data_IF_670349028120
#
_entry.id   IF_670349028120
#
_cell.length_a   1.000
_cell.length_b   1.000
_cell.length_c   1.000
_cell.angle_alpha   90.00
_cell.angle_beta   90.00
_cell.angle_gamma   90.00
#
_symmetry.space_group_name_H-M   'P 1'
#
loop_
_entity.id
_entity.type
_entity.pdbx_description
1 polymer ?
#
# COMPACT_ATOMS: atom_id res chain seq x y z
N UNK A 1 -31.89 -20.92 15.10
CA UNK A 1 -32.93 -20.24 15.62
C UNK A 1 -34.10 -19.66 14.67
N UNK A 2 -34.58 -20.65 14.22
CA UNK A 2 -36.32 -21.24 14.40
C UNK A 2 -36.97 -19.99 13.77
N UNK A 3 -37.80 -21.26 12.31
CA UNK A 3 -38.83 -20.17 11.37
C UNK A 3 -40.04 -19.19 12.53
N UNK A 4 -40.86 -18.45 11.89
CA UNK A 4 -41.95 -18.99 10.80
C UNK A 4 -42.94 -18.37 9.55
N UNK A 5 -43.31 -19.19 8.57
CA UNK A 5 -44.24 -19.34 8.02
C UNK A 5 -45.46 -18.34 8.13
N UNK A 6 -45.61 -18.15 6.88
CA UNK A 6 -46.86 -16.78 6.68
C UNK A 6 -47.40 -17.64 5.54
N UNK A 7 -48.58 -18.24 5.50
CA UNK A 7 -49.33 -18.47 4.75
C UNK A 7 -50.31 -17.36 4.00
N UNK A 8 -50.51 -17.23 2.83
CA UNK A 8 -51.98 -16.08 2.57
C UNK A 8 -52.16 -16.47 1.19
N UNK A 9 -53.25 -16.94 0.42
CA UNK A 9 -54.85 -16.75 0.52
C UNK A 9 -55.08 -17.22 -0.19
N UNK A 10 -56.87 -17.94 -0.23
CA UNK A 10 -57.81 -18.66 -1.54
C UNK A 10 -57.76 -17.59 -2.52
N UNK A 11 -58.41 -18.23 -3.90
CA UNK A 11 -58.57 -17.25 -4.62
C UNK A 11 -60.20 -16.55 -4.88
N UNK A 12 -60.72 -15.71 -5.14
CA UNK A 12 -62.09 -15.31 -4.97
C UNK A 12 -62.72 -16.21 -6.41
N UNK A 13 -64.05 -16.64 -5.47
CA UNK A 13 -64.62 -17.35 -6.80
C UNK A 13 -65.72 -16.41 -7.54
N UNK A 14 -66.05 -17.07 -9.06
CA UNK A 14 -67.01 -16.16 -9.76
C UNK A 14 -68.28 -16.74 -9.67
N UNK A 15 -69.44 -15.61 -9.53
CA UNK A 15 -70.22 -16.50 -9.86
C UNK A 15 -70.88 -16.81 -11.09
N UNK A 16 -70.99 -17.48 -11.48
CA UNK A 16 -71.83 -18.05 -12.73
C UNK A 16 -73.19 -17.94 -13.35
N UNK A 17 -74.18 -17.22 -13.44
CA UNK A 17 -75.50 -17.33 -13.67
C UNK A 17 -75.94 -17.70 -14.98
N UNK A 18 -76.00 -18.78 -15.14
CA UNK A 18 -76.60 -19.62 -16.06
C UNK A 18 -78.14 -18.81 -16.55
N UNK A 19 -77.96 -19.06 -18.08
CA UNK A 19 -79.89 -18.71 -18.15
C UNK A 19 -80.69 -20.21 -18.20
N UNK A 20 -81.72 -20.42 -17.18
CA UNK A 20 -82.71 -21.54 -17.37
C UNK A 20 -83.90 -21.41 -18.36
N UNK A 21 -84.17 -21.91 -19.15
CA UNK A 21 -85.78 -21.95 -20.23
C UNK A 21 -86.50 -22.73 -19.29
N UNK A 22 -87.62 -22.22 -18.89
CA UNK A 22 -88.94 -22.68 -17.97
C UNK A 22 -89.74 -22.80 -19.21
N UNK A 23 -90.45 -23.38 -19.63
CA UNK A 23 -92.13 -23.90 -20.05
C UNK A 23 -92.26 -24.23 -21.11
N UNK A 24 -92.31 -25.62 -21.13
CA UNK A 24 -93.66 -26.57 -21.19
C UNK A 24 -94.50 -26.74 -22.37
N UNK A 25 -94.20 -27.77 -22.77
CA UNK A 25 -95.73 -28.57 -23.67
C UNK A 25 -97.17 -28.30 -22.81
N UNK A 26 -98.09 -27.93 -23.88
CA UNK A 26 -99.21 -29.31 -23.79
C UNK A 26 -100.10 -28.75 -25.29
N UNK A 27 -100.18 -29.08 -25.60
CA UNK A 27 -101.04 -29.61 -26.98
C UNK A 27 -102.48 -30.28 -26.40
N UNK A 28 -104.06 -28.81 -26.73
CA UNK A 28 -105.30 -29.77 -26.53
C UNK A 28 -106.38 -28.57 -27.74
N UNK A 29 -106.69 -29.26 -28.45
CA UNK A 29 -107.94 -29.17 -28.77
C UNK A 29 -108.31 -27.43 -29.60
N UNK A 30 -109.42 -27.86 -30.64
CA UNK A 30 -109.38 -26.58 -31.33
C UNK A 30 -111.35 -26.93 -31.27
N UNK A 31 -111.72 -25.91 -31.18
CA UNK A 31 -113.25 -25.36 -30.71
C UNK A 31 -113.35 -24.00 -31.46
N UNK A 32 -113.89 -23.45 -32.93
CA UNK A 32 -114.19 -22.26 -32.86
C UNK A 32 -115.58 -22.65 -33.54
N UNK A 33 -116.60 -21.67 -32.55
CA UNK A 33 -116.87 -20.24 -33.70
C UNK A 33 -117.71 -19.29 -32.86
N UNK A 34 -118.22 -18.61 -33.31
CA UNK A 34 -118.60 -16.86 -32.70
C UNK A 34 -117.55 -15.70 -32.81
N UNK A 35 -117.49 -14.71 -34.24
CA UNK A 35 -117.34 -13.69 -33.26
C UNK A 35 -116.10 -13.17 -32.86
N UNK A 36 -115.04 -13.12 -34.00
CA UNK A 36 -114.18 -11.99 -33.97
C UNK A 36 -114.38 -10.42 -34.06
N UNK A 37 -114.88 -9.91 -33.21
CA UNK A 37 -115.10 -8.33 -32.60
C UNK A 37 -113.77 -7.54 -32.61
N UNK A 38 -113.06 -7.81 -33.80
CA UNK A 38 -111.34 -7.08 -33.86
C UNK A 38 -111.65 -5.59 -33.07
N UNK A 39 -111.36 -5.43 -31.92
CA UNK A 39 -111.15 -4.24 -31.35
C UNK A 39 -110.18 -3.47 -31.90
N UNK A 40 -110.02 -2.88 -32.71
CA UNK A 40 -108.84 -2.42 -33.41
C UNK A 40 -108.89 -1.60 -32.93
N UNK A 41 -108.21 -1.59 -31.18
CA UNK A 41 -107.63 -0.31 -30.49
C UNK A 41 -106.77 0.50 -31.52
N UNK A 42 -106.98 1.55 -31.23
CA UNK A 42 -106.24 2.90 -32.15
C UNK A 42 -104.57 2.85 -31.30
N UNK A 43 -103.43 2.71 -31.18
CA UNK A 43 -102.24 3.10 -30.67
C UNK A 43 -101.78 4.05 -30.06
N UNK A 44 -102.22 4.56 -28.63
CA UNK A 44 -102.19 5.42 -28.20
C UNK A 44 -101.04 6.77 -28.40
N UNK A 45 -99.85 6.02 -29.09
CA UNK A 45 -98.79 6.78 -29.89
C UNK A 45 -98.58 7.26 -30.76
N UNK A 46 -99.33 6.86 -31.42
CA UNK A 46 -99.81 7.14 -33.35
C UNK A 46 -100.53 7.14 -33.34
N UNK A 47 -101.57 6.33 -33.06
CA UNK A 47 -103.39 6.45 -33.43
C UNK A 47 -103.44 5.71 -34.69
N UNK A 48 -102.88 4.55 -34.80
CA UNK A 48 -102.55 3.84 -36.05
C UNK A 48 -103.19 2.16 -34.99
N UNK A 49 -104.37 1.67 -35.88
CA UNK A 49 -104.90 1.05 -36.00
C UNK A 49 -103.98 -0.36 -35.48
N UNK A 50 -104.16 -1.40 -34.48
CA UNK A 50 -103.22 -2.35 -33.80
C UNK A 50 -104.09 -3.18 -32.65
N UNK A 51 -103.70 -4.58 -33.17
CA UNK A 51 -104.35 -5.72 -31.98
C UNK A 51 -103.52 -5.79 -30.68
N UNK A 52 -102.61 -4.88 -30.62
CA UNK A 52 -102.17 -5.02 -29.02
C UNK A 52 -102.04 -3.36 -28.91
N UNK A 53 -101.94 -3.20 -27.20
CA UNK A 53 -102.19 -1.60 -26.57
C UNK A 53 -101.21 -1.07 -27.26
N UNK A 54 -99.93 -0.85 -27.90
CA UNK A 54 -98.96 -0.03 -28.71
C UNK A 54 -98.56 -1.26 -29.82
N UNK A 55 -98.56 -0.27 -31.00
CA UNK A 55 -97.77 -0.57 -32.05
C UNK A 55 -96.30 -1.19 -32.08
N UNK A 56 -96.23 -2.86 -33.10
CA UNK A 56 -94.81 -2.96 -32.95
C UNK A 56 -93.35 -1.98 -33.44
N UNK A 57 -94.04 -0.98 -34.01
CA UNK A 57 -93.15 0.21 -34.93
C UNK A 57 -93.39 1.52 -33.50
N UNK A 58 -93.85 1.36 -32.98
CA UNK A 58 -94.08 2.48 -31.20
C UNK A 58 -93.22 1.75 -30.42
N UNK A 59 -92.86 0.25 -30.16
CA UNK A 59 -92.32 -0.37 -29.67
C UNK A 59 -90.46 -0.25 -30.03
N UNK A 60 -90.38 -0.39 -31.19
CA UNK A 60 -89.07 -0.63 -32.08
C UNK A 60 -88.51 0.57 -31.83
N UNK A 61 -89.41 1.77 -31.82
CA UNK A 61 -88.52 3.17 -32.30
C UNK A 61 -88.38 3.73 -30.53
N UNK A 62 -88.81 2.74 -29.79
CA UNK A 62 -88.54 3.16 -28.26
C UNK A 62 -89.01 4.34 -27.82
N UNK A 63 -90.25 4.77 -28.26
CA UNK A 63 -91.31 5.68 -28.04
C UNK A 63 -92.48 5.89 -27.39
N UNK A 64 -92.54 5.17 -26.43
CA UNK A 64 -93.17 4.88 -25.51
C UNK A 64 -93.78 5.46 -24.17
N UNK A 65 -94.75 5.18 -23.54
CA UNK A 65 -95.05 5.93 -22.36
C UNK A 65 -95.46 4.59 -21.75
N UNK A 66 -95.57 4.83 -19.92
CA UNK A 66 -95.83 3.96 -19.20
C UNK A 66 -97.50 4.39 -18.49
N UNK A 67 -98.54 3.50 -19.00
CA UNK A 67 -99.79 3.72 -18.54
C UNK A 67 -99.99 3.59 -17.13
N UNK A 68 -99.41 3.49 -16.43
CA UNK A 68 -99.87 3.45 -14.59
C UNK A 68 -100.19 4.82 -14.27
N UNK A 69 -99.86 5.96 -15.32
CA UNK A 69 -100.05 7.37 -14.61
C UNK A 69 -98.88 8.06 -13.57
N UNK A 70 -98.20 7.27 -12.99
CA UNK A 70 -97.09 7.46 -12.04
C UNK A 70 -95.51 7.96 -12.69
N UNK A 71 -96.18 7.82 -14.06
CA UNK A 71 -94.33 8.57 -15.01
C UNK A 71 -95.25 8.75 -16.30
N UNK A 72 -95.27 10.15 -16.61
CA UNK A 72 -95.27 10.94 -17.95
C UNK A 72 -94.22 10.81 -19.06
N UNK A 73 -92.59 10.17 -18.69
CA UNK A 73 -92.07 10.55 -19.53
C UNK A 73 -91.82 9.09 -20.33
N UNK A 74 -91.63 9.81 -21.37
CA UNK A 74 -91.11 8.35 -22.31
C UNK A 74 -89.88 7.80 -22.45
N UNK A 75 -89.79 6.50 -22.75
CA UNK A 75 -88.80 5.68 -22.62
C UNK A 75 -87.82 5.94 -23.46
N UNK A 76 -87.72 6.74 -24.46
CA UNK A 76 -87.13 7.34 -24.78
C UNK A 76 -86.19 8.47 -24.43
N UNK A 77 -86.48 9.43 -23.98
CA UNK A 77 -85.95 10.30 -23.14
C UNK A 77 -85.51 9.62 -21.96
N UNK A 78 -86.25 8.89 -21.14
CA UNK A 78 -85.64 8.02 -20.38
C UNK A 78 -84.04 7.73 -20.10
N UNK A 79 -83.98 6.77 -22.05
CA UNK A 79 -83.32 6.39 -21.93
C UNK A 79 -81.84 7.58 -22.89
N UNK A 80 -82.04 8.78 -23.26
CA UNK A 80 -81.17 9.43 -23.72
C UNK A 80 -80.56 9.97 -22.28
N UNK A 81 -81.17 10.23 -21.09
CA UNK A 81 -80.59 10.33 -20.04
C UNK A 81 -79.99 9.62 -19.76
N UNK A 82 -80.26 8.38 -19.54
CA UNK A 82 -79.23 7.25 -18.82
C UNK A 82 -78.13 7.59 -19.67
N UNK A 83 -77.64 7.63 -21.19
CA UNK A 83 -76.85 7.97 -22.25
C UNK A 83 -75.86 9.25 -21.43
N UNK A 84 -76.64 10.49 -21.45
CA UNK A 84 -76.13 11.46 -20.94
C UNK A 84 -75.40 11.10 -19.37
N UNK A 85 -75.95 10.27 -18.70
CA UNK A 85 -75.42 10.02 -17.14
C UNK A 85 -74.11 9.06 -17.24
N UNK A 86 -74.34 8.15 -18.17
CA UNK A 86 -73.06 7.24 -18.68
C UNK A 86 -71.95 7.95 -19.35
N UNK A 87 -72.07 9.29 -20.32
CA UNK A 87 -71.03 9.76 -20.65
C UNK A 87 -70.32 10.90 -19.96
N UNK A 88 -71.48 11.38 -19.19
CA UNK A 88 -70.73 12.40 -18.09
C UNK A 88 -69.63 11.54 -16.90
N UNK A 89 -70.26 10.01 -16.42
CA UNK A 89 -69.59 9.12 -15.46
C UNK A 89 -68.17 8.77 -16.41
N UNK A 90 -68.38 8.45 -17.56
CA UNK A 90 -67.01 8.46 -18.16
C UNK A 90 -66.11 10.10 -18.29
N UNK A 91 -66.63 10.76 -18.24
CA UNK A 91 -66.10 12.21 -18.55
C UNK A 91 -65.28 12.10 -17.03
N UNK A 92 -65.95 12.34 -16.16
CA UNK A 92 -65.47 12.35 -14.61
C UNK A 92 -64.47 10.94 -14.26
N UNK A 93 -64.71 10.15 -14.78
CA UNK A 93 -63.54 8.83 -14.52
C UNK A 93 -62.22 9.26 -15.10
N UNK A 94 -62.70 9.93 -16.44
CA UNK A 94 -61.34 10.10 -17.41
C UNK A 94 -60.43 11.36 -15.93
N UNK A 95 -61.18 12.23 -15.78
CA UNK A 95 -61.02 13.70 -15.20
C UNK A 95 -60.17 13.08 -14.00
N UNK A 96 -60.41 12.02 -13.63
CA UNK A 96 -59.86 11.50 -11.47
C UNK A 96 -58.64 10.69 -12.13
N UNK A 97 -58.71 9.81 -13.31
CA UNK A 97 -57.67 9.54 -14.19
C UNK A 97 -56.24 10.50 -13.99
N UNK A 98 -56.49 11.34 -14.53
CA UNK A 98 -55.70 12.53 -15.63
C UNK A 98 -55.31 13.24 -14.22
N UNK A 99 -55.94 13.41 -12.88
CA UNK A 99 -55.75 14.26 -11.60
C UNK A 99 -54.60 13.30 -10.80
N UNK A 100 -55.21 12.38 -10.62
CA UNK A 100 -54.23 10.85 -10.16
C UNK A 100 -53.05 10.90 -11.02
N UNK A 101 -52.68 10.65 -12.22
CA UNK A 101 -51.37 10.83 -12.73
C UNK A 101 -50.78 11.85 -12.76
N UNK A 102 -51.05 13.11 -12.33
CA UNK A 102 -50.66 14.30 -12.22
C UNK A 102 -49.86 14.52 -10.65
N UNK A 103 -50.61 13.67 -9.80
CA UNK A 103 -50.40 13.53 -8.44
C UNK A 103 -49.39 12.62 -8.51
N UNK A 104 -49.00 11.59 -9.26
CA UNK A 104 -48.09 10.64 -9.15
C UNK A 104 -46.68 11.36 -9.47
N UNK A 105 -46.77 11.89 -10.70
CA UNK A 105 -45.79 12.35 -11.82
C UNK A 105 -44.99 13.33 -10.28
N UNK A 106 -45.71 14.23 -9.65
CA UNK A 106 -45.70 15.07 -8.23
C UNK A 106 -44.51 14.71 -6.93
N UNK A 107 -45.63 13.75 -6.93
CA UNK A 107 -44.84 13.23 -6.18
C UNK A 107 -43.58 11.97 -6.36
N UNK A 108 -43.65 11.22 -7.30
CA UNK A 108 -42.42 10.83 -8.19
C UNK A 108 -40.68 11.62 -7.96
N UNK A 109 -41.10 12.93 -8.60
CA UNK A 109 -40.56 13.84 -8.47
C UNK A 109 -40.11 14.62 -6.94
N UNK A 110 -41.34 14.76 -6.38
CA UNK A 110 -40.95 15.10 -4.84
C UNK A 110 -39.41 14.29 -4.08
N UNK A 111 -40.04 12.61 -4.56
CA UNK A 111 -38.51 11.83 -4.12
C UNK A 111 -37.70 11.41 -4.34
N UNK A 112 -37.89 12.26 -5.87
CA UNK A 112 -36.11 11.96 -6.28
C UNK A 112 -35.93 13.18 -5.85
N UNK A 113 -36.27 14.41 -5.56
CA UNK A 113 -35.21 15.45 -5.33
C UNK A 113 -34.87 15.47 -3.59
N UNK A 114 -35.53 14.21 -3.06
CA UNK A 114 -35.29 14.72 -1.72
C UNK A 114 -34.64 13.41 -1.78
N UNK A 115 -34.02 12.32 -2.38
CA UNK A 115 -32.91 11.21 -2.74
C UNK A 115 -31.63 12.33 -3.09
N UNK A 116 -31.66 13.29 -3.90
CA UNK A 116 -30.87 13.72 -4.38
C UNK A 116 -30.14 14.87 -2.95
N UNK A 117 -31.19 15.21 -2.47
CA UNK A 117 -30.88 16.65 -1.26
C UNK A 117 -29.95 15.63 0.01
N UNK A 118 -30.79 14.14 0.15
CA UNK A 118 -29.84 13.45 1.07
C UNK A 118 -28.67 12.98 0.94
N UNK A 119 -28.37 12.95 -0.82
CA UNK A 119 -27.01 12.18 -0.92
C UNK A 119 -26.14 13.50 -1.38
N UNK A 120 -26.29 15.21 -1.22
CA UNK A 120 -26.01 15.95 -1.52
C UNK A 120 -25.44 16.09 -0.10
N UNK A 121 -26.03 16.23 1.18
CA UNK A 121 -25.62 16.76 2.69
C UNK A 121 -25.01 15.14 2.85
N UNK A 122 -24.67 13.85 2.70
CA UNK A 122 -23.75 12.44 2.73
C UNK A 122 -22.47 13.36 2.22
N UNK A 123 -22.79 13.33 0.96
CA UNK A 123 -21.59 14.00 0.33
C UNK A 123 -20.69 15.43 1.06
N UNK A 124 -21.63 16.00 1.54
CA UNK A 124 -21.17 17.50 1.84
C UNK A 124 -20.61 16.81 3.46
N UNK A 125 -20.89 16.10 4.68
CA UNK A 125 -20.40 15.77 5.26
C UNK A 125 -19.08 14.66 5.29
N UNK A 126 -18.87 13.62 4.09
CA UNK A 126 -17.78 13.05 3.86
C UNK A 126 -16.98 13.93 3.28
N UNK A 127 -17.09 15.18 2.78
CA UNK A 127 -16.01 16.28 2.46
C UNK A 127 -15.37 16.85 3.71
N UNK A 128 -16.28 17.03 4.50
CA UNK A 128 -16.14 17.92 5.80
C UNK A 128 -14.87 16.84 6.59
N UNK A 129 -15.13 15.78 6.54
CA UNK A 129 -14.52 14.96 7.71
C UNK A 129 -13.32 14.84 6.99
N UNK A 130 -13.24 14.50 5.59
CA UNK A 130 -11.75 14.32 4.66
C UNK A 130 -10.76 15.57 5.04
N UNK A 131 -11.31 16.79 4.95
CA UNK A 131 -10.65 18.60 5.26
C UNK A 131 -10.18 18.12 6.47
N UNK A 132 -11.33 18.17 7.50
CA UNK A 132 -10.19 17.99 8.76
C UNK A 132 -9.41 17.01 8.77
N UNK A 133 -9.62 15.88 8.52
CA UNK A 133 -8.28 14.95 8.28
C UNK A 133 -6.88 15.45 8.13
N UNK A 134 -6.98 15.69 6.75
CA UNK A 134 -5.93 16.26 5.97
C UNK A 134 -5.47 17.81 6.45
N UNK A 135 -6.10 18.20 7.21
CA UNK A 135 -5.85 19.16 8.44
C UNK A 135 -4.41 18.85 9.41
N UNK A 136 -5.54 17.59 9.70
CA UNK A 136 -4.67 16.79 11.08
C UNK A 136 -3.12 16.49 10.80
N UNK A 137 -3.30 15.72 9.35
CA UNK A 137 -2.15 14.99 8.66
C UNK A 137 -1.02 15.84 8.13
N UNK A 138 -1.40 17.16 7.49
CA UNK A 138 -0.66 18.57 7.11
C UNK A 138 0.00 19.18 8.43
N UNK A 139 -0.58 19.13 9.27
CA UNK A 139 -0.23 19.85 10.93
C UNK A 139 0.79 19.01 11.69
N UNK A 140 0.45 17.53 11.23
CA UNK A 140 1.06 16.65 11.33
C UNK A 140 2.61 16.34 10.35
N UNK A 141 2.69 16.53 9.55
CA UNK A 141 3.71 16.18 8.92
C UNK A 141 4.41 17.73 8.59
N UNK A 142 3.91 18.75 9.09
CA UNK A 142 5.14 19.86 9.15
C UNK A 142 6.01 19.58 10.53
N UNK A 143 4.96 19.57 11.61
CA UNK A 143 5.78 19.20 12.66
C UNK A 143 7.19 17.77 12.45
N UNK A 144 7.05 17.12 11.78
CA UNK A 144 8.11 15.79 11.66
C UNK A 144 8.93 16.32 10.73
N UNK A 145 8.65 17.39 9.81
CA UNK A 145 9.42 18.28 8.73
C UNK A 145 10.32 18.97 9.77
N UNK A 146 9.75 19.60 10.39
CA UNK A 146 10.89 20.37 11.59
C UNK A 146 11.41 19.59 12.25
N UNK A 147 11.37 18.38 13.06
CA UNK A 147 12.08 17.53 13.92
C UNK A 147 13.00 16.89 13.04
N UNK A 148 12.83 16.49 11.80
CA UNK A 148 13.68 16.11 10.95
C UNK A 148 14.67 17.41 10.40
N UNK A 149 14.23 18.35 10.04
CA UNK A 149 15.37 19.39 9.77
C UNK A 149 16.16 19.78 11.14
N UNK A 150 15.90 19.35 12.13
CA UNK A 150 16.50 19.97 13.61
C UNK A 150 17.55 18.34 13.26
N UNK A 151 17.68 17.08 13.34
CA UNK A 151 18.11 16.31 13.23
C UNK A 151 19.22 16.48 12.39
N UNK A 152 18.82 16.69 10.58
CA UNK A 152 19.91 17.26 9.96
C UNK A 152 20.89 18.08 10.05
N UNK A 153 20.51 19.35 11.10
CA UNK A 153 21.33 20.39 11.59
C UNK A 153 22.13 19.60 12.90
N UNK A 154 22.05 18.85 13.44
CA UNK A 154 22.69 17.84 14.49
C UNK A 154 23.77 17.18 14.00
N UNK A 155 23.12 16.23 12.73
CA UNK A 155 23.87 15.46 12.26
C UNK A 155 25.41 15.75 11.50
N UNK A 156 24.67 17.70 10.81
CA UNK A 156 25.80 18.14 10.07
C UNK A 156 26.81 18.66 11.14
N UNK A 157 26.29 19.14 12.41
CA UNK A 157 27.74 19.15 13.52
C UNK A 157 28.61 18.35 13.44
N UNK A 158 27.82 17.14 13.80
CA UNK A 158 28.81 15.97 14.48
C UNK A 158 29.77 15.49 13.23
N UNK A 159 29.05 15.66 11.86
CA UNK A 159 29.96 15.51 11.04
C UNK A 159 31.30 16.33 11.14
N UNK A 160 30.93 17.77 11.18
CA UNK A 160 31.94 19.20 11.13
C UNK A 160 33.07 18.46 12.38
N UNK A 161 32.60 18.37 13.55
CA UNK A 161 33.33 18.19 14.36
C UNK A 161 34.35 17.06 14.14
N UNK A 162 33.72 15.15 13.37
CA UNK A 162 34.43 14.44 13.13
C UNK A 162 35.64 14.81 11.94
N UNK A 163 35.17 15.70 10.85
CA UNK A 163 36.29 16.32 10.11
C UNK A 163 37.15 17.20 10.47
N UNK A 164 36.70 17.73 11.52
CA UNK A 164 37.92 18.84 12.45
C UNK A 164 39.04 17.72 13.16
N UNK A 165 38.36 16.88 14.14
CA UNK A 165 39.19 15.39 14.42
C UNK A 165 40.00 14.92 13.52
N UNK A 166 39.45 14.31 12.53
CA UNK A 166 40.44 13.33 11.53
C UNK A 166 41.46 14.67 10.82
N UNK A 167 41.25 15.87 10.87
CA UNK A 167 42.17 16.66 9.67
C UNK A 167 43.25 16.89 11.13
N UNK A 168 43.30 17.00 12.59
CA UNK A 168 44.10 17.10 13.53
C UNK A 168 44.98 15.86 13.66
N UNK A 169 44.14 14.54 13.69
CA UNK A 169 45.02 13.53 13.34
C UNK A 169 45.97 13.20 12.34
N UNK A 170 45.46 13.48 11.36
CA UNK A 170 46.39 13.37 10.23
C UNK A 170 47.80 14.09 10.65
N UNK A 171 47.29 15.58 10.62
CA UNK A 171 48.69 16.39 11.18
C UNK A 171 49.33 15.84 11.92
N UNK A 172 49.01 15.36 13.19
CA UNK A 172 49.65 14.80 14.17
C UNK A 172 50.54 13.07 13.67
N UNK A 173 49.99 12.70 12.86
CA UNK A 173 50.72 11.27 12.11
C UNK A 173 51.61 11.81 11.36
N UNK A 174 51.12 12.67 10.44
CA UNK A 174 51.92 13.67 9.55
C UNK A 174 53.62 14.33 10.37
N UNK A 175 53.36 14.93 11.63
CA UNK A 175 54.43 15.15 12.60
C UNK A 175 55.58 13.96 12.95
N UNK A 176 54.70 13.12 13.63
CA UNK A 176 55.13 11.99 14.13
C UNK A 176 55.97 11.24 13.54
N UNK A 177 55.53 11.07 12.23
CA UNK A 177 55.90 10.67 10.65
C UNK A 177 57.33 11.08 11.14
N UNK A 178 57.53 12.57 10.49
CA UNK A 178 58.66 13.54 10.13
C UNK A 178 59.83 13.66 11.89
N UNK A 179 59.44 13.03 13.09
CA UNK A 179 60.28 13.72 14.23
C UNK A 179 60.56 12.44 14.58
N UNK A 180 59.34 11.57 15.12
CA UNK A 180 60.09 10.34 15.87
C UNK A 180 60.89 9.16 14.75
N UNK A 181 60.08 8.80 13.72
CA UNK A 181 60.48 7.56 13.27
C UNK A 181 60.67 8.36 11.51
N UNK A 182 61.74 9.52 11.43
CA UNK A 182 62.82 9.41 9.83
C UNK A 182 62.90 8.07 9.50
N UNK A 183 62.28 7.15 9.17
CA UNK A 183 62.48 6.16 7.97
C UNK A 183 62.95 6.06 6.67
N UNK A 184 64.51 6.20 6.95
CA UNK A 184 64.68 6.59 5.63
C UNK A 184 65.38 5.00 4.99
N UNK A 185 64.84 4.28 4.25
CA UNK A 185 65.32 2.43 3.27
C UNK A 185 66.55 3.21 2.99
N UNK A 186 67.67 2.37 3.94
CA UNK A 186 69.03 2.51 2.65
C UNK A 186 69.40 1.18 2.58
N UNK A 187 69.37 1.52 0.83
CA UNK A 187 70.19 0.69 0.14
C UNK A 187 71.69 0.38 0.36
N UNK A 188 71.59 -0.63 0.88
CA UNK A 188 72.86 -0.88 0.58
C UNK A 188 73.48 -1.47 -0.40
N UNK A 189 73.84 -1.00 -1.50
CA UNK A 189 74.30 -2.00 -2.98
C UNK A 189 75.78 -2.29 -2.55
N UNK A 190 76.04 -3.52 -2.70
CA UNK A 190 77.32 -3.68 -3.55
C UNK A 190 76.35 -4.57 -4.87
N UNK A 191 76.69 -4.00 -6.10
CA UNK A 191 75.89 -5.39 -6.87
C UNK A 191 77.26 -4.75 -7.82
N UNK A 192 77.67 -6.28 -8.52
CA UNK A 192 78.68 -6.28 -9.66
C UNK A 192 77.83 -6.19 -11.11
N UNK A 193 78.42 -5.60 -11.75
CA UNK A 193 78.22 -4.61 -12.97
C UNK A 193 78.31 -5.92 -13.90
N UNK A 194 77.73 -6.73 -14.05
CA UNK A 194 77.35 -7.88 -14.96
C UNK A 194 75.72 -8.52 -15.13
N UNK A 195 74.58 -7.59 -15.41
CA UNK A 195 73.65 -8.51 -16.65
C UNK A 195 72.78 -7.38 -17.06
N UNK A 196 72.73 -7.43 -18.41
CA UNK A 196 72.08 -6.49 -19.04
C UNK A 196 70.62 -7.06 -19.83
N UNK A 197 69.61 -5.98 -19.63
CA UNK A 197 68.81 -6.23 -21.06
C UNK A 197 67.48 -7.20 -20.82
N UNK A 198 66.44 -6.99 -20.55
CA UNK A 198 65.33 -7.25 -21.39
C UNK A 198 64.00 -6.30 -20.98
N UNK A 199 63.67 -5.41 -22.02
CA UNK A 199 62.16 -4.81 -22.06
C UNK A 199 61.39 -6.25 -22.72
N UNK A 200 60.03 -6.48 -22.23
CA UNK A 200 58.92 -6.86 -22.57
C UNK A 200 57.73 -7.22 -21.88
N UNK A 201 56.67 -6.84 -21.81
CA UNK A 201 55.09 -7.36 -21.50
C UNK A 201 54.85 -8.28 -21.17
N UNK A 202 54.38 -8.21 -19.57
CA UNK A 202 53.37 -9.30 -19.25
C UNK A 202 52.84 -9.01 -17.73
N UNK A 203 52.10 -7.56 -18.06
CA UNK A 203 50.68 -7.46 -17.24
C UNK A 203 49.82 -8.31 -17.12
N UNK A 204 49.77 -8.89 -17.38
CA UNK A 204 48.29 -10.31 -17.80
C UNK A 204 49.01 -11.76 -16.75
N UNK A 205 50.55 -11.94 -16.73
CA UNK A 205 51.10 -13.37 -15.66
C UNK A 205 51.81 -12.88 -14.46
N UNK A 206 52.23 -11.60 -14.55
CA UNK A 206 53.11 -11.46 -13.06
C UNK A 206 52.03 -11.29 -11.94
N UNK A 207 50.94 -11.68 -11.94
CA UNK A 207 50.20 -12.26 -10.65
C UNK A 207 50.41 -13.52 -9.62
N UNK A 208 50.00 -14.29 -11.14
CA UNK A 208 50.33 -15.92 -10.42
C UNK A 208 52.04 -16.32 -10.69
N UNK A 209 52.77 -15.49 -11.56
CA UNK A 209 54.10 -16.20 -11.54
C UNK A 209 54.95 -15.50 -10.62
N UNK A 210 53.91 -14.05 -9.87
CA UNK A 210 55.19 -13.25 -8.86
C UNK A 210 54.49 -14.11 -7.66
N UNK A 211 53.56 -14.52 -7.29
CA UNK A 211 52.54 -15.49 -6.17
C UNK A 211 53.45 -16.75 -6.12
N UNK A 212 53.61 -17.25 -7.25
CA UNK A 212 54.56 -18.61 -7.30
C UNK A 212 55.99 -18.52 -6.87
N UNK A 213 56.90 -17.08 -7.77
CA UNK A 213 58.43 -16.19 -6.98
C UNK A 213 58.02 -16.11 -5.60
N UNK A 214 56.80 -15.51 -5.25
CA UNK A 214 57.01 -15.69 -3.63
C UNK A 214 57.07 -16.71 -2.79
N UNK A 215 56.05 -17.78 -3.21
CA UNK A 215 55.65 -19.02 -2.20
C UNK A 215 57.02 -19.68 -2.53
N UNK A 216 58.05 -19.96 -3.71
CA UNK A 216 59.33 -20.19 -3.69
C UNK A 216 59.85 -19.93 -2.96
N UNK A 217 59.75 -18.61 -2.11
CA UNK A 217 60.86 -17.67 -1.54
C UNK A 217 60.42 -18.02 0.20
N UNK A 218 59.26 -18.60 0.32
CA UNK A 218 59.17 -19.36 1.43
C UNK A 218 59.40 -20.80 1.97
N UNK A 219 60.28 -21.27 2.29
CA UNK A 219 60.27 -22.43 2.97
C UNK A 219 59.94 -22.29 4.44
N UNK A 220 59.24 -23.24 4.66
CA UNK A 220 59.26 -24.04 5.82
C UNK A 220 60.02 -24.78 6.85
N UNK A 221 60.61 -24.34 7.91
CA UNK A 221 61.63 -25.11 8.90
C UNK A 221 60.93 -24.92 10.20
N UNK A 222 61.77 -26.16 11.00
CA UNK A 222 61.08 -26.43 12.14
C UNK A 222 59.97 -25.59 12.78
N UNK A 223 58.71 -25.73 12.05
CA UNK A 223 57.27 -25.31 12.66
C UNK A 223 57.22 -23.34 12.26
N UNK A 224 57.95 -23.19 11.99
CA UNK A 224 58.01 -21.54 11.15
C UNK A 224 58.34 -21.47 9.54
N UNK A 225 57.47 -20.39 8.87
CA UNK A 225 57.71 -19.54 7.48
C UNK A 225 58.90 -18.90 7.30
N UNK A 226 60.00 -18.91 6.75
CA UNK A 226 60.95 -18.01 6.29
C UNK A 226 61.32 -18.21 5.02
N UNK A 227 61.33 -16.35 4.40
CA UNK A 227 61.59 -15.99 3.51
C UNK A 227 63.07 -16.16 2.92
N UNK A 228 63.31 -16.62 2.07
CA UNK A 228 64.41 -16.61 1.58
C UNK A 228 64.91 -15.37 0.35
N UNK A 229 64.99 -14.71 1.09
CA UNK A 229 65.22 -13.09 0.33
C UNK A 229 66.63 -12.98 0.24
N UNK A 230 66.93 -13.85 -0.81
CA UNK A 230 68.14 -13.48 -2.03
C UNK A 230 68.68 -12.32 -2.33
N UNK A 231 67.43 -11.02 -2.34
CA UNK A 231 67.52 -9.91 -2.60
C UNK A 231 68.39 -8.72 -1.67
N UNK A 232 69.38 -8.54 -1.73
CA UNK A 232 70.39 -7.50 -0.94
C UNK A 232 69.94 -7.20 0.24
N UNK A 233 70.57 -7.67 1.88
CA UNK A 233 70.31 -7.22 3.11
C UNK A 233 69.68 -5.94 3.08
N UNK A 234 68.06 -6.17 2.84
CA UNK A 234 67.33 -4.50 3.24
C UNK A 234 67.15 -4.58 4.50
N UNK A 235 68.32 -3.42 5.26
CA UNK A 235 68.61 -3.42 6.71
C UNK A 235 67.69 -2.28 6.93
N UNK A 236 66.81 -1.68 7.65
CA UNK A 236 66.13 -0.48 8.38
C UNK A 236 66.70 -0.08 9.01
N UNK A 237 66.83 1.61 9.30
CA UNK A 237 67.71 2.59 9.74
C UNK A 237 66.36 3.17 10.59
N UNK A 238 66.73 3.57 11.49
CA UNK A 238 65.72 4.17 12.63
C UNK A 238 65.82 5.79 13.19
N UNK A 239 67.32 5.53 13.60
CA UNK A 239 67.99 6.72 13.95
C UNK A 239 69.68 6.67 13.31
N UNK A 240 69.79 6.89 11.81
CA UNK A 240 71.22 6.88 11.62
C UNK A 240 71.74 5.43 11.60
N UNK A 241 72.83 5.38 10.26
CA UNK A 241 73.53 4.73 9.77
C UNK A 241 74.24 3.77 10.78
N UNK A 242 74.00 3.29 12.15
CA UNK A 242 74.96 2.55 12.87
C UNK A 242 74.17 1.70 13.51
N UNK A 243 72.96 1.58 13.43
CA UNK A 243 71.40 1.14 13.76
C UNK A 243 71.06 0.40 13.15
N UNK A 244 71.04 -0.73 12.61
CA UNK A 244 70.57 -1.65 11.36
C UNK A 244 70.20 -2.72 11.65
N UNK A 245 68.73 -3.40 11.64
CA UNK A 245 67.64 -4.09 12.05
C UNK A 245 67.32 -4.91 10.86
N UNK A 246 67.74 -6.21 10.34
CA UNK A 246 67.54 -6.71 9.53
C UNK A 246 65.91 -7.11 9.42
N UNK A 247 65.22 -6.66 7.93
CA UNK A 247 64.19 -6.65 7.63
C UNK A 247 63.42 -8.22 8.41
N UNK A 248 64.25 -9.15 8.42
CA UNK A 248 63.72 -10.67 8.61
C UNK A 248 62.95 -11.13 10.15
N UNK A 249 63.36 -9.76 10.89
CA UNK A 249 63.14 -10.11 12.39
C UNK A 249 63.60 -10.85 13.44
N UNK A 250 64.51 -11.14 13.03
CA UNK A 250 65.94 -11.88 13.84
C UNK A 250 66.42 -11.30 15.01
N UNK A 251 65.74 -11.51 16.27
CA UNK A 251 66.60 -10.96 17.36
C UNK A 251 67.39 -11.83 17.80
N UNK A 252 67.99 -12.60 17.17
CA UNK A 252 68.65 -14.09 17.87
C UNK A 252 70.32 -12.96 18.76
N UNK A 253 70.39 -11.95 17.69
CA UNK A 253 72.07 -11.63 18.22
C UNK A 253 71.51 -10.60 19.84
N UNK A 254 70.31 -10.14 20.07
CA UNK A 254 70.04 -9.66 21.37
C UNK A 254 69.76 -10.55 22.19
N UNK A 255 68.85 -11.71 21.86
CA UNK A 255 68.97 -13.03 23.12
C UNK A 255 70.35 -13.58 23.37
N UNK A 256 71.05 -13.65 22.40
CA UNK A 256 72.29 -14.12 22.66
C UNK A 256 73.34 -13.43 23.07
N UNK A 257 73.39 -12.18 23.09
CA UNK A 257 74.37 -11.30 23.70
C UNK A 257 73.81 -10.63 25.34
N UNK A 258 72.36 -11.23 25.95
CA UNK A 258 71.92 -10.80 26.83
C UNK A 258 72.10 -11.95 27.68
N UNK A 259 72.16 -13.20 27.24
CA UNK A 259 72.70 -14.41 28.11
C UNK A 259 74.19 -14.34 28.18
N UNK A 260 75.06 -13.72 27.38
CA UNK A 260 76.31 -14.00 27.70
C UNK A 260 76.59 -12.87 28.99
N UNK A 261 76.06 -11.65 28.69
CA UNK A 261 76.17 -11.06 29.44
C UNK A 261 76.01 -10.87 30.72
N UNK A 262 74.69 -11.78 30.96
CA UNK A 262 74.20 -12.51 32.41
C UNK A 262 74.92 -13.27 33.00
N UNK A 263 75.76 -14.05 32.36
CA UNK A 263 76.81 -14.74 32.81
C UNK A 263 78.31 -14.25 33.08
N UNK A 264 78.36 -13.03 32.85
CA UNK A 264 79.74 -12.43 33.04
C UNK A 264 79.62 -11.53 34.25
N UNK A 265 78.94 -11.87 35.33
CA UNK A 265 78.82 -10.91 36.62
C UNK A 265 79.27 -11.61 37.88
N UNK A 266 80.47 -11.22 38.02
CA UNK A 266 81.27 -11.35 39.30
C UNK A 266 80.74 -9.91 40.49
N UNK A 267 80.96 -10.54 41.77
CA UNK A 267 80.43 -10.03 42.59
C UNK A 267 80.64 -8.35 43.12
N UNK A 268 81.38 -7.77 42.26
CA UNK A 268 81.41 -6.80 42.37
C UNK A 268 81.50 -5.15 41.36
N UNK A 269 80.47 -4.82 41.37
CA UNK A 269 80.49 -3.35 40.84
C UNK A 269 78.86 -2.93 40.61
N UNK A 270 78.38 -2.09 41.34
CA UNK A 270 77.03 -1.49 41.49
C UNK A 270 76.72 -0.58 39.84
N UNK A 271 77.27 -0.93 38.66
CA UNK A 271 76.80 -0.56 37.31
C UNK A 271 76.12 -1.29 36.76
N UNK A 272 74.56 -0.07 36.46
CA UNK A 272 73.01 -0.89 35.98
C UNK A 272 73.79 -2.10 35.02
N UNK A 273 73.32 -3.02 35.12
CA UNK A 273 73.60 -4.00 34.22
C UNK A 273 72.64 -3.69 32.64
N UNK A 274 73.54 -3.29 31.23
CA UNK A 274 73.14 -2.88 30.21
C UNK A 274 71.83 -3.53 29.66
N UNK A 275 71.94 -4.75 30.36
CA UNK A 275 70.32 -5.67 29.77
C UNK A 275 68.70 -5.23 30.10
N UNK A 276 69.14 -4.61 31.79
CA UNK A 276 68.28 -4.25 32.52
C UNK A 276 67.81 -2.64 31.74
N UNK A 277 68.74 -1.90 31.32
CA UNK A 277 68.26 -0.62 31.02
C UNK A 277 67.81 -0.92 29.06
N UNK A 278 68.31 -1.35 28.72
CA UNK A 278 67.31 -1.94 27.55
C UNK A 278 66.07 -2.36 27.58
N UNK A 279 66.10 -3.64 28.52
CA UNK A 279 64.47 -4.01 28.58
C UNK A 279 63.42 -2.85 29.07
N UNK A 280 63.87 -2.15 30.20
CA UNK A 280 63.29 -0.57 30.41
C UNK A 280 63.04 0.05 29.40
N UNK A 281 63.99 0.18 28.68
CA UNK A 281 63.98 1.17 27.53
C UNK A 281 62.63 0.75 26.57
N UNK A 282 63.03 -0.73 26.20
CA UNK A 282 61.86 -1.06 25.11
C UNK A 282 60.76 -1.50 26.01
N UNK A 283 60.03 -1.20 27.33
CA UNK A 283 59.18 -1.23 28.02
C UNK A 283 58.49 -0.09 27.58
N UNK A 284 59.34 0.41 27.79
CA UNK A 284 59.03 2.40 27.58
C UNK A 284 58.65 2.72 26.21
N UNK A 285 59.32 2.27 25.12
CA UNK A 285 58.69 1.99 23.80
C UNK A 285 57.45 1.59 23.39
N UNK A 286 56.88 0.33 24.40
CA UNK A 286 55.68 -0.11 23.73
C UNK A 286 54.68 0.74 24.67
N UNK A 287 54.95 0.82 26.02
CA UNK A 287 54.07 2.39 26.15
C UNK A 287 53.58 3.14 25.58
N UNK A 288 54.72 4.21 25.04
CA UNK A 288 54.41 5.14 24.37
C UNK A 288 53.63 4.86 22.65
N UNK A 289 54.12 3.62 22.07
CA UNK A 289 53.55 3.04 21.25
C UNK A 289 52.13 2.62 21.29
N UNK A 290 51.53 2.41 22.73
CA UNK A 290 50.06 1.70 22.97
C UNK A 290 49.46 3.20 23.24
N UNK A 291 50.25 4.28 23.58
CA UNK A 291 49.44 5.40 23.96
C UNK A 291 49.09 6.44 22.31
N UNK A 292 50.03 5.79 21.84
CA UNK A 292 49.94 6.81 20.60
C UNK A 292 49.00 6.07 19.89
N UNK A 293 48.85 5.05 19.17
CA UNK A 293 47.66 4.00 18.87
C UNK A 293 46.41 4.12 19.04
N UNK A 294 46.18 4.73 20.86
CA UNK A 294 45.35 5.03 21.34
C UNK A 294 44.69 6.29 20.52
N UNK A 295 45.52 7.32 20.63
CA UNK A 295 45.42 8.78 20.41
C UNK A 295 45.16 9.02 18.97
N UNK A 296 45.71 8.24 17.83
CA UNK A 296 45.78 7.95 16.55
C UNK A 296 44.82 7.16 16.09
N UNK A 297 44.13 6.53 17.11
CA UNK A 297 42.52 5.69 16.74
C UNK A 297 43.40 4.39 15.92
N UNK A 298 44.67 4.08 15.48
CA UNK A 298 45.15 2.73 14.62
C UNK A 298 45.19 2.00 15.65
N UNK A 299 44.46 0.81 15.11
CA UNK A 299 44.32 -0.94 15.40
C UNK A 299 46.24 -1.50 15.60
N UNK A 300 46.71 -1.59 16.32
CA UNK A 300 47.46 -2.23 16.32
C UNK A 300 47.47 -3.50 15.81
N UNK A 301 48.14 -4.48 15.48
CA UNK A 301 48.04 -5.86 14.30
C UNK A 301 48.22 -6.96 15.80
N UNK A 302 48.88 -6.59 16.85
CA UNK A 302 49.21 -7.53 18.20
C UNK A 302 48.91 -6.48 19.17
N UNK A 303 48.60 -7.22 20.20
CA UNK A 303 48.25 -6.47 21.69
C UNK A 303 49.83 -6.40 22.55
N UNK A 304 50.04 -4.99 22.75
CA UNK A 304 51.66 -5.03 23.06
C UNK A 304 51.25 -5.45 24.50
N UNK A 305 52.02 -6.23 25.34
CA UNK A 305 52.36 -6.96 26.27
C UNK A 305 53.43 -6.27 27.31
N UNK A 306 53.18 -5.48 28.12
CA UNK A 306 54.18 -4.72 28.99
C UNK A 306 55.20 -5.87 30.21
N UNK A 307 54.38 -7.00 29.86
CA UNK A 307 54.92 -7.94 31.09
C UNK A 307 56.33 -8.73 30.56
N UNK A 308 56.52 -8.69 28.72
CA UNK A 308 56.77 -9.34 28.21
C UNK A 308 58.62 -9.18 28.19
N UNK A 309 59.29 -7.99 29.07
CA UNK A 309 60.55 -6.98 29.00
C UNK A 309 60.82 -6.84 30.09
#
# INVERSE_FOLDING_TARGET
MASPSGKAAPAPDAPGCGPLPLVRDLVDSVDDPEGLYVVVERCPLCNITCWRLTCAKCVQSSDFIYLDGRHRERFIDKKERLNRLKSKQEEFQKEVLKAMEGKWIIDQLRWKIMSCKMRIEQLKQTICKGNEEMKKNSKGLLKTKEKNQKLYSRAQRHQEKKEKIQRRNRKLGDLLTSVIFPIEEVKTGVRDPADGSSESDSAMTSSTVSKLAEAWRTMFLSGRWVCDDHSGDTSISITGLWISLPNSGDRSAYYNWMEEKKTMQGPDMEHANPAYTISATLCYATQLVDILSHILDVNLPKKLCNSEF
#
